data_IF_043686360599
#
_entry.id   IF_043686360599
#
_cell.length_a   1.000
_cell.length_b   1.000
_cell.length_c   1.000
_cell.angle_alpha   90.00
_cell.angle_beta   90.00
_cell.angle_gamma   90.00
#
_symmetry.space_group_name_H-M   'P 1'
#
loop_
_entity.id
_entity.type
_entity.pdbx_description
1 polymer ?
#
# COMPACT_ATOMS: atom_id res chain seq x y z
N UNK A 1 9.03 23.42 -14.61
CA UNK A 1 8.18 22.05 -14.19
C UNK A 1 6.16 22.58 -14.16
N UNK A 2 5.32 22.18 -14.79
CA UNK A 2 4.39 22.32 -13.82
C UNK A 2 3.92 21.10 -13.28
N UNK A 3 2.67 21.75 -12.60
CA UNK A 3 2.33 20.77 -11.70
C UNK A 3 1.83 19.19 -11.99
N UNK A 4 1.47 19.50 -13.58
CA UNK A 4 0.86 18.16 -14.46
C UNK A 4 1.86 17.58 -14.48
N UNK A 5 3.46 18.12 -14.94
CA UNK A 5 4.42 17.14 -15.22
C UNK A 5 4.79 16.48 -13.80
N UNK A 6 5.05 17.00 -12.76
CA UNK A 6 5.48 16.42 -12.17
C UNK A 6 4.54 15.12 -10.97
N UNK A 7 3.05 15.29 -11.44
CA UNK A 7 2.13 14.38 -10.98
C UNK A 7 2.70 13.02 -12.04
N UNK A 8 2.75 13.35 -13.53
CA UNK A 8 3.20 12.84 -14.82
C UNK A 8 4.40 11.63 -14.07
N UNK A 9 5.73 12.23 -13.37
CA UNK A 9 7.02 11.80 -13.53
C UNK A 9 6.28 11.01 -12.01
N UNK A 10 5.74 11.49 -10.89
CA UNK A 10 5.40 10.42 -9.81
C UNK A 10 4.24 9.45 -10.48
N UNK A 11 3.72 9.23 -10.87
CA UNK A 11 3.07 8.27 -11.56
C UNK A 11 4.10 7.21 -12.38
N UNK A 12 4.69 6.99 -12.95
CA UNK A 12 5.82 7.02 -13.70
C UNK A 12 6.56 6.11 -13.25
N UNK A 13 7.17 6.39 -11.87
CA UNK A 13 8.33 6.44 -10.71
C UNK A 13 7.47 5.43 -10.13
N UNK A 14 6.34 5.32 -9.63
CA UNK A 14 5.44 4.39 -8.86
C UNK A 14 4.85 3.45 -9.36
N UNK A 15 4.32 3.73 -10.92
CA UNK A 15 4.11 2.21 -11.51
C UNK A 15 4.87 1.58 -12.25
N UNK A 16 6.27 2.00 -12.46
CA UNK A 16 7.96 1.28 -12.54
C UNK A 16 7.76 0.20 -11.11
N UNK A 17 8.22 1.01 -9.96
CA UNK A 17 8.22 0.36 -8.51
C UNK A 17 7.22 -0.41 -8.39
N UNK A 18 5.36 -0.76 -8.78
CA UNK A 18 4.69 -1.34 -8.92
C UNK A 18 5.08 -2.59 -9.97
N UNK A 19 5.21 -2.33 -10.93
CA UNK A 19 5.52 -3.46 -11.80
C UNK A 19 7.24 -4.40 -11.26
N UNK A 20 8.39 -3.72 -11.08
CA UNK A 20 9.17 -4.34 -10.13
C UNK A 20 8.64 -5.33 -9.31
N UNK A 21 8.09 -5.05 -8.58
CA UNK A 21 7.70 -6.31 -7.23
C UNK A 21 6.79 -6.76 -8.37
N UNK A 22 5.53 -6.34 -8.81
CA UNK A 22 5.06 -7.72 -9.72
C UNK A 22 5.95 -9.11 -10.44
N UNK A 23 7.17 -8.30 -11.09
CA UNK A 23 7.96 -9.19 -11.74
C UNK A 23 8.90 -9.86 -10.59
N UNK A 24 8.82 -10.30 -9.36
CA UNK A 24 9.43 -10.45 -7.76
C UNK A 24 10.60 -9.82 -7.64
N UNK A 25 10.54 -8.97 -7.88
CA UNK A 25 11.76 -7.51 -7.33
C UNK A 25 11.12 -6.94 -5.89
N UNK A 26 11.85 -5.86 -5.12
CA UNK A 26 11.34 -4.85 -4.12
C UNK A 26 11.82 -3.64 -4.77
N UNK A 27 10.47 -3.05 -4.33
CA UNK A 27 10.07 -1.56 -4.88
C UNK A 27 11.48 -0.76 -3.37
N UNK A 28 12.22 0.09 -3.32
CA UNK A 28 13.11 0.94 -2.55
C UNK A 28 12.79 2.43 -2.97
N UNK A 29 12.61 3.36 -1.75
CA UNK A 29 12.90 4.72 -2.05
C UNK A 29 14.03 5.25 -1.68
N UNK A 30 15.00 5.08 -2.74
CA UNK A 30 16.21 5.68 -2.80
C UNK A 30 17.43 4.56 -3.34
N UNK A 31 18.04 5.22 -3.82
CA UNK A 31 19.53 4.65 -4.32
C UNK A 31 20.56 3.71 -3.64
N UNK A 32 20.58 2.82 -2.99
CA UNK A 32 21.57 1.93 -2.22
C UNK A 32 21.15 0.79 -2.56
N UNK A 33 22.63 0.30 -3.09
CA UNK A 33 22.85 -1.32 -3.67
C UNK A 33 22.41 -2.16 -1.71
N UNK A 34 21.65 -2.85 -1.89
CA UNK A 34 21.51 -3.62 -0.49
C UNK A 34 20.40 -4.59 -0.73
N UNK A 35 21.05 -5.95 -0.56
CA UNK A 35 19.92 -7.04 -0.35
C UNK A 35 18.89 -7.55 0.55
N UNK A 36 19.12 -6.34 1.27
CA UNK A 36 18.16 -6.73 2.97
C UNK A 36 16.61 -5.82 2.42
N UNK A 37 15.68 -6.02 3.03
CA UNK A 37 14.30 -5.32 2.91
C UNK A 37 14.78 -3.86 3.66
N UNK A 38 14.41 -3.26 2.87
CA UNK A 38 14.56 -1.38 3.82
C UNK A 38 14.49 -1.41 5.68
N UNK A 39 15.34 -0.81 5.95
CA UNK A 39 15.69 -0.49 7.35
C UNK A 39 14.33 -0.36 7.72
N UNK A 40 13.40 0.90 7.12
CA UNK A 40 12.71 1.72 7.58
C UNK A 40 11.43 0.95 7.70
N UNK A 41 11.13 -0.07 6.45
CA UNK A 41 9.99 -0.72 6.22
C UNK A 41 10.07 -2.01 7.39
N UNK A 42 11.44 -2.59 7.49
CA UNK A 42 11.01 -3.73 8.76
C UNK A 42 10.40 -3.48 9.94
N UNK A 43 10.75 -2.25 10.62
CA UNK A 43 10.99 -1.65 11.97
C UNK A 43 9.16 -0.50 11.97
N UNK A 44 8.91 -0.73 11.13
CA UNK A 44 7.44 -0.59 10.64
C UNK A 44 6.24 -0.91 11.40
N UNK A 45 6.32 -2.14 10.83
CA UNK A 45 5.30 -3.28 11.37
C UNK A 45 6.12 -4.15 12.19
N UNK A 46 5.34 -5.02 12.79
CA UNK A 46 5.76 -6.45 13.45
C UNK A 46 5.81 -7.55 12.50
N UNK A 47 6.76 -8.16 12.79
CA UNK A 47 6.60 -9.69 12.53
C UNK A 47 5.61 -10.77 12.23
N UNK A 48 4.70 -10.40 12.93
CA UNK A 48 2.93 -10.48 13.14
C UNK A 48 2.15 -10.08 12.11
N UNK A 49 1.86 -8.92 11.77
CA UNK A 49 1.19 -8.06 10.98
C UNK A 49 1.62 -8.32 9.32
N UNK A 50 3.33 -7.92 9.66
CA UNK A 50 3.51 -8.41 7.58
C UNK A 50 3.39 -10.16 7.12
N UNK A 51 3.44 -11.01 8.23
CA UNK A 51 3.46 -12.61 8.25
C UNK A 51 1.71 -12.98 7.58
N UNK A 52 1.23 -12.17 7.73
CA UNK A 52 -0.01 -11.99 7.44
C UNK A 52 -0.88 -11.68 6.01
N UNK A 53 0.45 -10.93 5.46
CA UNK A 53 0.30 -10.02 4.31
C UNK A 53 1.12 -10.94 3.38
N UNK A 54 0.61 -11.10 1.86
CA UNK A 54 1.13 -11.29 0.87
C UNK A 54 2.65 -11.05 0.52
N UNK A 55 3.94 -11.09 0.53
CA UNK A 55 5.30 -10.98 0.18
C UNK A 55 5.20 -9.49 -0.60
N UNK A 56 4.27 -9.33 -2.09
CA UNK A 56 4.23 -8.38 -2.70
C UNK A 56 3.86 -7.26 -1.97
N UNK A 57 3.35 -7.34 -1.37
CA UNK A 57 2.17 -6.17 -0.22
C UNK A 57 3.49 -5.62 0.26
N UNK A 58 4.16 -6.74 1.11
CA UNK A 58 5.24 -5.92 2.19
C UNK A 58 6.42 -5.35 1.03
N UNK A 59 6.44 -5.73 -0.05
CA UNK A 59 8.00 -5.84 -1.09
C UNK A 59 7.13 -4.35 -1.74
N UNK A 60 6.05 -3.89 -1.72
CA UNK A 60 5.85 -2.27 -2.61
C UNK A 60 5.76 -1.60 -1.27
N UNK A 61 5.46 -1.37 0.03
CA UNK A 61 5.33 -0.58 0.92
C UNK A 61 7.20 0.29 0.87
N UNK A 62 6.85 1.35 0.63
CA UNK A 62 7.52 2.34 0.13
C UNK A 62 8.13 3.15 1.55
N UNK A 63 8.24 2.62 2.68
CA UNK A 63 8.44 3.20 4.14
C UNK A 63 7.25 4.21 4.28
N UNK A 64 6.12 4.52 3.86
CA UNK A 64 5.58 5.36 4.27
C UNK A 64 3.97 5.01 5.29
N UNK A 65 4.42 3.76 5.74
CA UNK A 65 3.10 3.52 6.60
C UNK A 65 2.98 4.42 8.29
N UNK A 66 1.87 4.12 8.33
CA UNK A 66 1.25 4.29 10.03
C UNK A 66 1.27 3.65 10.82
N UNK A 67 1.83 2.93 11.90
CA UNK A 67 1.41 1.66 12.18
C UNK A 67 0.87 2.29 13.72
N UNK A 68 1.37 3.35 14.02
CA UNK A 68 0.50 3.74 15.31
C UNK A 68 -0.75 4.29 15.05
N UNK A 69 -1.74 5.07 13.87
CA UNK A 69 -2.72 4.51 13.60
C UNK A 69 -3.35 3.79 13.28
N UNK A 70 -2.81 2.58 12.56
CA UNK A 70 -3.39 1.19 12.86
C UNK A 70 -3.45 0.47 14.17
N UNK A 71 -2.59 0.85 14.63
CA UNK A 71 -3.20 0.48 16.63
C UNK A 71 -3.88 0.73 16.83
N UNK A 72 -4.66 2.26 16.68
CA UNK A 72 -5.81 2.83 17.09
C UNK A 72 -7.36 2.36 16.20
N UNK A 73 -7.15 1.74 15.40
CA UNK A 73 -8.24 1.31 15.00
C UNK A 73 -9.44 0.33 15.50
N UNK A 74 -10.67 0.53 15.75
CA UNK A 74 -11.31 -0.50 16.50
C UNK A 74 -12.52 -1.07 15.28
N UNK A 75 -12.93 -2.02 16.01
CA UNK A 75 -13.83 -2.96 15.23
C UNK A 75 -15.07 -2.27 14.72
N UNK A 76 -15.81 -2.27 13.43
CA UNK A 76 -17.03 -1.66 12.81
C UNK A 76 -16.42 -0.20 11.84
N UNK A 77 -15.07 0.27 12.29
CA UNK A 77 -14.59 1.54 12.00
C UNK A 77 -14.69 1.07 9.66
N UNK A 78 -14.76 2.50 9.32
CA UNK A 78 -14.32 2.82 8.02
C UNK A 78 -12.74 3.46 7.99
N UNK A 79 -12.27 3.20 7.31
CA UNK A 79 -11.10 3.29 6.95
C UNK A 79 -10.45 4.21 5.14
N UNK A 80 -10.07 5.14 5.20
CA UNK A 80 -9.33 5.39 4.08
C UNK A 80 -8.08 6.29 4.31
N UNK A 81 -7.41 5.02 3.30
CA UNK A 81 -5.98 5.49 3.41
C UNK A 81 -5.74 6.23 1.72
N UNK A 82 -5.05 7.10 1.56
CA UNK A 82 -4.65 7.92 0.83
C UNK A 82 -3.05 7.89 0.30
N UNK A 83 -3.55 7.13 -0.83
CA UNK A 83 -2.13 6.82 -1.40
C UNK A 83 -1.47 5.45 -0.78
N UNK A 84 -2.33 4.41 -1.32
CA UNK A 84 -2.70 3.45 -0.70
C UNK A 84 -1.41 2.56 -1.38
N UNK A 85 -0.74 2.75 -2.40
CA UNK A 85 0.03 2.09 -3.31
C UNK A 85 -0.08 0.46 -3.04
N UNK A 86 0.80 -0.67 -2.95
CA UNK A 86 0.39 -1.92 -3.11
C UNK A 86 -0.96 -2.86 -1.71
N UNK A 87 -1.24 -1.90 -0.88
CA UNK A 87 -2.47 -1.85 -0.28
C UNK A 87 -1.72 -2.34 0.90
N UNK A 88 -0.49 -2.48 1.61
CA UNK A 88 -0.05 -3.60 2.65
C UNK A 88 -0.80 -2.34 4.11
N UNK A 89 -1.50 -1.04 3.84
CA UNK A 89 -2.26 -0.97 5.09
C UNK A 89 -3.24 -0.92 5.00
N UNK A 90 -3.67 -1.00 3.79
CA UNK A 90 -5.29 -0.91 3.82
C UNK A 90 -5.70 -2.18 3.90
N UNK A 91 -4.95 -3.30 3.72
CA UNK A 91 -5.38 -4.80 3.99
C UNK A 91 -4.81 -4.85 5.82
N UNK A 92 -3.70 -4.46 6.38
CA UNK A 92 -3.98 -4.35 7.65
C UNK A 92 -5.39 -3.90 8.28
N UNK A 93 -5.68 -2.90 7.67
CA UNK A 93 -6.93 -1.88 8.33
C UNK A 93 -7.93 -2.77 8.75
N UNK A 94 -8.31 -3.36 7.33
CA UNK A 94 -9.59 -4.20 7.24
C UNK A 94 -9.53 -5.17 8.38
N UNK A 95 -8.36 -6.01 8.08
CA UNK A 95 -8.11 -6.81 9.45
C UNK A 95 -8.63 -6.40 10.33
N UNK A 96 -8.12 -5.11 10.76
CA UNK A 96 -7.87 -4.50 12.45
C UNK A 96 -9.41 -4.30 12.60
N UNK A 97 -10.35 -3.57 11.61
CA UNK A 97 -11.36 -3.36 11.77
C UNK A 97 -12.80 -4.38 11.81
N UNK A 98 -12.39 -5.53 11.03
CA UNK A 98 -12.57 -6.92 10.91
C UNK A 98 -13.99 -6.95 10.06
N UNK A 99 -15.06 -7.81 10.39
CA UNK A 99 -15.94 -8.17 9.16
C UNK A 99 -17.09 -6.88 8.83
N UNK A 100 -17.69 -5.93 9.94
CA UNK A 100 -18.14 -5.17 9.99
C UNK A 100 -17.47 -4.07 9.79
N UNK A 101 -16.33 -3.67 9.49
CA UNK A 101 -16.03 -2.19 8.84
C UNK A 101 -15.31 -2.45 7.91
N UNK A 102 -14.99 -1.52 7.06
CA UNK A 102 -14.09 -1.20 5.84
C UNK A 102 -13.29 -0.71 5.58
N UNK A 103 -12.10 -0.63 4.67
CA UNK A 103 -10.88 0.09 4.44
C UNK A 103 -11.03 0.33 2.80
N UNK A 104 -10.57 1.46 2.57
CA UNK A 104 -10.63 2.21 1.38
C UNK A 104 -9.12 2.30 1.32
N UNK A 105 -8.88 1.92 -0.40
CA UNK A 105 -7.48 2.32 -0.83
C UNK A 105 -7.86 2.93 -1.97
N UNK A 106 -6.87 4.73 -1.75
CA UNK A 106 -6.90 5.52 -2.98
C UNK A 106 -5.28 5.95 -3.46
N UNK A 107 -5.52 5.54 -4.80
CA UNK A 107 -3.98 5.61 -5.31
C UNK A 107 -4.42 6.30 -6.73
N UNK A 108 -3.60 7.07 -7.23
CA UNK A 108 -3.63 7.84 -8.61
C UNK A 108 -2.89 6.43 -9.51
N UNK A 109 -2.44 5.56 -9.64
CA UNK A 109 -1.46 4.88 -10.18
C UNK A 109 -2.16 3.41 -10.68
N UNK A 110 -2.46 3.02 -11.77
CA UNK A 110 -3.26 1.85 -12.12
C UNK A 110 -2.37 1.04 -11.94
N UNK A 111 -0.80 0.98 -12.10
CA UNK A 111 0.20 -0.46 -11.39
C UNK A 111 -0.50 -0.57 -9.85
N UNK A 112 -0.10 0.08 -9.40
CA UNK A 112 -0.40 0.02 -7.85
C UNK A 112 -1.41 -0.72 -7.91
N UNK A 113 -2.79 0.21 -7.79
CA UNK A 113 -3.92 -0.22 -7.52
C UNK A 113 -4.54 -2.16 -8.34
N UNK A 114 -3.48 -2.42 -9.30
CA UNK A 114 -3.65 -3.80 -10.15
C UNK A 114 -3.08 -4.76 -9.20
N UNK A 115 -1.52 -3.95 -8.43
CA UNK A 115 -1.11 -4.68 -7.15
C UNK A 115 -1.76 -5.03 -6.23
N UNK A 116 -2.42 -3.68 -5.50
CA UNK A 116 -3.12 -4.17 -4.26
C UNK A 116 -4.00 -5.03 -4.54
N UNK A 117 -4.83 -4.67 -5.61
CA UNK A 117 -6.27 -5.43 -6.34
C UNK A 117 -5.35 -7.60 -6.44
N UNK A 118 -4.61 -7.13 -6.58
CA UNK A 118 -3.68 -8.90 -6.35
C UNK A 118 -3.73 -9.50 -4.96
N UNK A 119 -3.04 -8.39 -4.16
CA UNK A 119 -2.23 -8.95 -3.03
C UNK A 119 -3.73 -9.00 -2.04
N UNK A 120 -4.65 -8.15 -2.13
CA UNK A 120 -6.12 -8.10 -1.71
C UNK A 120 -6.61 -9.87 -1.87
N UNK A 121 -6.60 -10.44 -2.96
CA UNK A 121 -7.50 -11.54 -3.52
C UNK A 121 -6.19 -13.09 -2.88
N UNK A 122 -4.87 -12.27 -2.62
CA UNK A 122 -4.33 -13.28 -1.83
C UNK A 122 -4.12 -13.32 -0.99
N UNK A 123 -4.25 -12.38 -0.22
CA UNK A 123 -4.39 -12.15 1.44
C UNK A 123 -5.98 -12.36 1.78
N UNK A 124 -7.27 -12.90 0.96
CA UNK A 124 -8.34 -13.15 1.32
C UNK A 124 -9.25 -12.20 1.87
N UNK A 125 -8.99 -11.11 1.91
CA UNK A 125 -9.80 -9.92 2.51
C UNK A 125 -10.62 -9.72 1.55
N UNK A 126 -12.04 -9.59 2.06
CA UNK A 126 -13.21 -9.13 1.48
C UNK A 126 -13.47 -7.65 1.95
N UNK A 127 -12.99 -7.38 2.86
CA UNK A 127 -13.83 -6.04 3.38
C UNK A 127 -12.73 -4.55 3.18
N UNK A 128 -12.08 -4.69 1.68
CA UNK A 128 -11.89 -3.23 1.38
C UNK A 128 -11.71 -3.10 -0.39
N UNK A 129 -11.72 -2.03 -0.25
CA UNK A 129 -11.98 -1.35 -1.89
C UNK A 129 -11.12 -0.17 -2.22
N UNK A 130 -10.12 -0.58 -3.40
CA UNK A 130 -9.66 0.48 -4.04
C UNK A 130 -9.99 0.87 -5.09
N UNK A 131 -9.91 2.79 -5.29
CA UNK A 131 -10.35 3.91 -5.64
C UNK A 131 -8.94 3.87 -6.53
N UNK A 132 -9.57 4.36 -8.19
CA UNK A 132 -8.29 5.16 -8.63
C UNK A 132 -8.70 7.22 -8.44
N UNK A 133 -8.07 7.55 -7.87
CA UNK A 133 -7.98 9.04 -7.83
C UNK A 133 -6.95 9.72 -7.44
N UNK A 134 -7.47 11.13 -7.43
CA UNK A 134 -6.21 11.83 -6.76
C UNK A 134 -6.29 12.33 -5.31
N UNK A 135 -5.55 12.60 -4.40
CA UNK A 135 -5.78 12.97 -3.36
C UNK A 135 -6.72 14.53 -3.37
N UNK A 136 -6.26 15.21 -3.83
CA UNK A 136 -7.26 16.43 -4.12
C UNK A 136 -8.41 16.54 -5.11
N UNK A 137 -8.52 15.32 -5.25
CA UNK A 137 -9.64 14.90 -5.88
C UNK A 137 -10.70 13.41 -5.43
N UNK A 138 -11.29 13.20 -4.61
CA UNK A 138 -11.51 11.98 -3.98
C UNK A 138 -13.13 11.74 -4.39
N UNK A 139 -12.70 10.44 -5.41
CA UNK A 139 -14.41 9.93 -5.85
C UNK A 139 -15.20 9.82 -4.66
#
# INVERSE_FOLDING_TARGET
MSEGDIKQIVKDKYGKAALEVAAGGHASCGSASGREGHPITSNLYSATETGCLPSKATAASLGCGNPTALAQLEAGETVLDLGSGGGIDVLLSARRVGPTGKAYGLDMTDEMLALARDNQRKAGVENVEFLKGEIEQIP
#
